data_IF_854590883463
#
_entry.id   IF_854590883463
#
_cell.length_a   1.000
_cell.length_b   1.000
_cell.length_c   1.000
_cell.angle_alpha   90.00
_cell.angle_beta   90.00
_cell.angle_gamma   90.00
#
_symmetry.space_group_name_H-M   'P 1'
#
loop_
_entity.id
_entity.type
_entity.pdbx_description
1 polymer ?
#
# COMPACT_ATOMS: atom_id res chain seq x y z
N UNK A 1 -12.88 2.26 -8.94
CA UNK A 1 -13.00 3.48 -7.78
C UNK A 1 -13.40 2.53 -6.09
N UNK A 2 -12.67 3.01 -5.51
CA UNK A 2 -12.69 2.81 -3.75
C UNK A 2 -12.52 4.05 -3.32
N UNK A 3 -13.28 4.45 -2.63
CA UNK A 3 -13.78 5.75 -1.71
C UNK A 3 -12.25 5.04 -0.53
N UNK A 4 -11.88 5.96 0.80
CA UNK A 4 -11.10 6.13 1.47
C UNK A 4 -12.18 5.06 2.57
N UNK A 5 -12.08 4.12 3.87
CA UNK A 5 -13.01 3.88 4.64
C UNK A 5 -12.81 5.60 5.26
N UNK A 6 -14.49 5.60 5.91
CA UNK A 6 -14.67 6.52 6.44
C UNK A 6 -14.37 7.10 7.64
N UNK A 7 -13.33 8.38 7.72
CA UNK A 7 -12.74 9.39 8.58
C UNK A 7 -11.04 8.54 8.94
N UNK A 8 -10.51 7.74 7.76
CA UNK A 8 -9.10 7.73 8.05
C UNK A 8 -8.41 8.95 8.16
N UNK A 9 -7.62 9.04 8.98
CA UNK A 9 -7.26 10.34 9.11
C UNK A 9 -6.40 10.76 8.00
N UNK A 10 -6.35 11.95 7.60
CA UNK A 10 -5.48 12.48 6.21
C UNK A 10 -4.10 12.17 6.14
N UNK A 11 -3.43 12.44 7.37
CA UNK A 11 -1.81 11.23 7.46
C UNK A 11 -1.87 9.93 7.18
N UNK A 12 -2.62 9.00 7.43
CA UNK A 12 -3.10 7.82 7.28
C UNK A 12 -3.43 7.28 6.17
N UNK A 13 -3.92 8.08 5.67
CA UNK A 13 -4.23 8.38 3.83
C UNK A 13 -3.27 8.26 3.18
N UNK A 14 -2.57 9.66 3.05
CA UNK A 14 -1.25 9.70 2.65
C UNK A 14 0.07 8.83 2.25
N UNK A 15 -0.13 7.83 3.39
CA UNK A 15 1.16 7.19 3.54
C UNK A 15 0.50 6.01 3.14
N UNK A 16 -0.67 5.83 3.28
CA UNK A 16 -1.09 4.38 2.32
C UNK A 16 -0.93 4.89 0.74
N UNK A 17 -0.79 5.67 0.49
CA UNK A 17 -0.66 6.23 -1.22
C UNK A 17 0.36 6.25 -1.30
N UNK A 18 1.79 6.79 -0.04
CA UNK A 18 3.10 6.82 -0.25
C UNK A 18 3.28 5.04 -0.82
N UNK A 19 2.87 4.40 0.11
CA UNK A 19 3.31 3.19 0.15
C UNK A 19 2.75 2.37 -1.80
N UNK A 20 1.61 2.63 -1.35
CA UNK A 20 0.95 2.11 -2.68
C UNK A 20 1.48 2.57 -4.27
N UNK A 21 1.80 3.85 -4.10
CA UNK A 21 2.30 4.44 -5.46
C UNK A 21 3.74 4.08 -5.57
N UNK A 22 4.40 3.74 -4.05
CA UNK A 22 6.20 3.34 -4.51
C UNK A 22 6.18 1.88 -5.19
N UNK A 23 5.17 0.90 -4.86
CA UNK A 23 4.81 -0.26 -5.28
C UNK A 23 4.09 -0.39 -6.62
N UNK A 24 3.40 0.66 -7.19
CA UNK A 24 2.90 0.73 -8.35
C UNK A 24 1.01 -0.05 -8.24
N UNK A 25 1.18 -0.40 -7.07
CA UNK A 25 -0.35 -0.66 -6.85
C UNK A 25 -1.66 0.30 -7.15
N UNK A 26 -1.29 1.55 -7.26
CA UNK A 26 -2.28 2.76 -7.39
C UNK A 26 -1.24 3.55 -8.24
N UNK A 27 -2.13 3.99 -8.85
CA UNK A 27 -1.82 5.11 -10.05
C UNK A 27 -1.63 6.75 -10.10
N UNK A 28 -0.21 7.51 -10.15
CA UNK A 28 -0.63 9.09 -9.52
C UNK A 28 -1.98 9.77 -10.08
N UNK A 29 -2.90 9.51 -11.07
CA UNK A 29 -4.27 10.14 -11.04
C UNK A 29 -5.43 9.94 -10.18
N UNK A 30 -4.97 8.43 -9.27
CA UNK A 30 -5.76 8.75 -8.04
C UNK A 30 -5.52 8.77 -6.55
N UNK A 31 -4.43 9.23 -6.47
CA UNK A 31 -3.29 10.50 -5.50
C UNK A 31 -4.26 11.88 -5.86
N UNK A 32 -3.90 12.58 -6.47
CA UNK A 32 -4.11 13.54 -7.46
C UNK A 32 -5.97 13.80 -7.20
N UNK A 33 -6.58 12.78 -7.50
CA UNK A 33 -7.98 12.75 -7.35
C UNK A 33 -8.72 12.84 -6.47
N UNK A 34 -7.94 12.09 -4.74
CA UNK A 34 -8.22 12.30 -3.52
C UNK A 34 -8.04 13.24 -2.92
N UNK A 35 -6.48 14.07 -3.37
CA UNK A 35 -6.25 15.68 -3.02
C UNK A 35 -7.34 16.69 -3.29
N UNK A 36 -7.74 16.36 -4.98
CA UNK A 36 -8.72 17.49 -5.33
C UNK A 36 -9.89 17.48 -4.70
N UNK A 37 -10.35 16.32 -4.52
CA UNK A 37 -11.66 15.58 -3.98
C UNK A 37 -11.50 16.56 -1.86
N UNK A 38 -10.18 16.75 -1.66
CA UNK A 38 -10.01 17.03 0.05
C UNK A 38 -10.20 18.26 -0.30
N UNK A 39 -9.71 19.34 -1.31
CA UNK A 39 -10.06 20.49 -1.97
C UNK A 39 -10.66 21.05 -2.23
N UNK A 40 -11.87 20.77 -2.62
CA UNK A 40 -13.04 20.61 -2.70
C UNK A 40 -14.22 20.45 -1.60
N UNK A 41 -13.78 19.36 -0.46
CA UNK A 41 -14.54 19.52 0.75
C UNK A 41 -14.48 20.31 1.76
N UNK A 42 -13.41 20.28 1.86
CA UNK A 42 -12.52 21.30 3.21
C UNK A 42 -12.82 22.98 2.89
N UNK A 43 -13.44 23.44 3.86
CA UNK A 43 -13.64 25.25 3.72
C UNK A 43 -12.72 25.49 3.39
N UNK A 44 -11.47 25.03 4.37
CA UNK A 44 -9.77 26.26 4.36
C UNK A 44 -9.24 24.68 3.98
N UNK A 45 -8.91 24.49 2.87
CA UNK A 45 -8.09 23.30 2.61
C UNK A 45 -6.24 23.66 3.06
N UNK A 46 -6.10 22.74 3.35
CA UNK A 46 -4.44 22.65 3.84
C UNK A 46 -3.42 22.84 2.98
N UNK A 47 -2.39 23.60 2.86
CA UNK A 47 -1.46 24.00 1.76
C UNK A 47 -1.44 22.75 1.18
N UNK A 48 -0.52 21.66 1.64
CA UNK A 48 -0.06 20.25 1.52
C UNK A 48 -0.92 19.63 0.04
N UNK A 49 -2.37 19.68 0.34
CA UNK A 49 -2.98 18.99 -0.35
C UNK A 49 -3.11 19.73 -2.02
N UNK A 50 -2.67 21.02 -1.99
CA UNK A 50 -2.35 21.63 -3.19
C UNK A 50 -0.83 20.76 -3.94
N UNK A 51 0.12 20.82 -2.80
CA UNK A 51 1.16 20.65 -3.55
C UNK A 51 1.07 18.92 -3.62
N UNK A 52 0.38 18.36 -3.48
CA UNK A 52 -0.14 17.19 -4.06
C UNK A 52 -0.71 17.02 -5.33
N UNK A 53 -1.81 17.58 -5.31
CA UNK A 53 -2.21 18.34 -6.65
C UNK A 53 -1.55 18.35 -7.59
N UNK A 54 -0.42 19.16 -7.39
CA UNK A 54 -0.16 19.89 -8.54
C UNK A 54 1.74 19.05 -8.75
N UNK A 55 1.58 17.81 -8.01
CA UNK A 55 3.16 17.27 -8.16
C UNK A 55 3.08 17.15 -9.19
N UNK A 56 4.66 17.08 -9.91
CA UNK A 56 4.73 16.96 -11.06
C UNK A 56 4.69 15.34 -11.92
N UNK A 57 5.21 14.64 -11.02
CA UNK A 57 5.78 13.08 -11.32
C UNK A 57 5.54 12.44 -10.17
N UNK A 58 5.97 11.13 -9.83
CA UNK A 58 5.71 9.89 -9.62
C UNK A 58 6.63 9.92 -8.19
N UNK A 59 7.63 10.60 -8.16
CA UNK A 59 8.57 11.21 -7.09
C UNK A 59 8.60 12.16 -6.33
N UNK A 60 8.01 13.15 -7.09
CA UNK A 60 8.11 14.21 -6.38
C UNK A 60 6.05 13.94 -5.90
N UNK A 61 5.31 13.41 -6.33
CA UNK A 61 4.08 12.82 -5.02
C UNK A 61 4.42 12.36 -4.05
N UNK A 62 5.30 11.27 -4.05
CA UNK A 62 5.82 10.27 -3.64
C UNK A 62 6.44 10.95 -1.45
N UNK A 63 7.38 11.94 -2.35
CA UNK A 63 7.69 12.82 -1.33
C UNK A 63 6.89 13.58 -0.62
N UNK A 64 5.60 14.36 -1.23
CA UNK A 64 4.60 15.34 -0.99
C UNK A 64 4.08 14.33 0.28
N UNK A 65 3.63 13.03 -0.24
CA UNK A 65 3.00 12.27 0.77
C UNK A 65 3.37 12.06 1.87
N UNK A 66 5.14 12.36 1.68
CA UNK A 66 5.34 11.89 3.07
C UNK A 66 5.85 13.34 3.82
N UNK A 67 5.14 14.78 3.80
CA UNK A 67 5.65 15.65 4.80
C UNK A 67 3.94 15.85 4.65
N UNK A 68 3.02 14.75 4.28
CA UNK A 68 2.02 15.50 5.20
C UNK A 68 1.97 15.49 6.80
N UNK A 69 1.08 16.72 7.68
CA UNK A 69 1.27 16.59 9.11
C UNK A 69 0.19 15.33 9.38
N UNK A 70 0.33 15.07 10.98
CA UNK A 70 0.01 14.27 11.67
C UNK A 70 0.74 12.83 12.23
N UNK A 71 -0.52 11.85 13.25
CA UNK A 71 0.27 10.77 12.98
C UNK A 71 -0.03 10.00 12.19
N UNK A 72 0.37 8.61 12.32
CA UNK A 72 0.43 7.71 11.03
C UNK A 72 -0.37 6.40 12.48
N UNK A 73 -1.39 5.93 11.96
CA UNK A 73 -2.09 4.84 12.45
C UNK A 73 -1.58 3.68 11.33
N UNK A 74 -0.34 2.97 11.91
CA UNK A 74 0.28 1.79 11.07
C UNK A 74 -0.63 0.66 10.88
N UNK A 75 -1.43 0.29 11.75
CA UNK A 75 -2.06 -1.03 11.59
C UNK A 75 -3.17 -0.63 10.20
N UNK A 76 -4.05 0.23 10.54
CA UNK A 76 -4.92 0.89 9.60
C UNK A 76 -3.99 1.00 8.24
N UNK A 77 -3.54 1.66 8.27
CA UNK A 77 -2.58 1.73 6.85
C UNK A 77 -1.87 0.75 6.29
N UNK A 78 -1.49 -0.10 6.96
CA UNK A 78 -1.26 -1.49 6.68
C UNK A 78 -2.05 -2.59 6.20
N UNK A 79 -3.71 -2.36 6.67
CA UNK A 79 -4.25 -3.15 6.69
C UNK A 79 -4.89 -2.68 5.01
N UNK A 80 -4.81 -1.44 4.96
CA UNK A 80 -5.40 -1.02 3.21
C UNK A 80 -4.38 -0.80 2.41
N UNK A 81 -3.18 -0.98 2.61
CA UNK A 81 -2.26 -1.36 1.68
C UNK A 81 -2.05 -2.59 1.58
N UNK A 82 -1.92 -3.73 2.09
CA UNK A 82 -2.63 -5.08 1.95
C UNK A 82 -3.61 -5.13 1.05
N UNK A 83 -4.97 -4.67 1.16
CA UNK A 83 -6.52 -4.58 0.18
C UNK A 83 -5.49 -4.23 -0.96
N UNK A 84 -5.16 -2.98 -1.36
CA UNK A 84 -4.62 -2.47 -2.47
C UNK A 84 -3.56 -3.39 -3.14
N UNK A 85 -2.74 -4.21 -2.65
CA UNK A 85 -1.88 -4.95 -3.30
C UNK A 85 -2.53 -5.93 -3.36
N UNK A 86 -3.08 -6.87 -3.13
CA UNK A 86 -4.08 -7.77 -3.30
C UNK A 86 -5.66 -7.46 -4.15
N UNK A 87 -5.92 -6.29 -4.73
CA UNK A 87 -6.59 -6.01 -5.46
C UNK A 87 -5.87 -5.97 -6.89
N UNK A 88 -4.92 -5.57 -6.63
CA UNK A 88 -3.59 -5.05 -7.96
C UNK A 88 -3.12 -6.38 -8.53
N UNK A 89 -3.52 -7.17 -7.78
CA UNK A 89 -2.61 -8.92 -8.13
C UNK A 89 -4.07 -9.77 -8.88
N UNK A 90 -4.95 -8.99 -8.48
CA UNK A 90 -6.21 -9.55 -8.30
C UNK A 90 -6.44 -9.12 -10.16
N UNK A 91 -6.01 -7.95 -10.39
CA UNK A 91 -6.55 -7.47 -11.84
C UNK A 91 -5.15 -7.23 -12.63
N UNK A 92 -4.07 -8.29 -12.15
CA UNK A 92 -3.05 -8.25 -13.20
C UNK A 92 -2.41 -7.22 -13.53
N UNK A 93 -2.58 -5.75 -12.40
CA UNK A 93 -1.91 -5.02 -12.75
C UNK A 93 -0.36 -5.09 -11.92
N UNK A 94 -0.11 -5.81 -10.99
CA UNK A 94 1.47 -6.36 -10.37
C UNK A 94 1.12 -7.89 -10.27
N UNK A 95 2.21 -8.75 -10.57
CA UNK A 95 2.80 -9.93 -10.35
C UNK A 95 2.27 -10.34 -9.19
N UNK A 96 2.48 -11.93 -8.93
CA UNK A 96 2.56 -12.33 -7.55
C UNK A 96 4.33 -12.03 -6.83
N UNK A 97 5.04 -12.31 -8.08
CA UNK A 97 6.81 -11.79 -7.64
C UNK A 97 6.61 -10.03 -6.62
N UNK A 98 5.86 -8.95 -7.88
CA UNK A 98 6.24 -7.82 -7.20
C UNK A 98 5.58 -7.44 -5.91
N UNK A 99 4.42 -8.03 -5.59
CA UNK A 99 3.40 -7.98 -4.26
C UNK A 99 4.48 -8.99 -3.03
N UNK A 100 5.26 -9.69 -3.64
CA UNK A 100 5.87 -10.41 -2.31
C UNK A 100 6.79 -9.41 -2.31
N UNK A 101 8.11 -9.18 -3.41
CA UNK A 101 8.66 -7.70 -3.02
C UNK A 101 8.14 -6.40 -1.84
N UNK A 102 7.04 -5.84 -2.44
CA UNK A 102 6.33 -5.10 -1.82
C UNK A 102 6.21 -5.56 -0.68
N UNK A 103 5.67 -6.51 -0.24
CA UNK A 103 5.70 -7.53 1.44
C UNK A 103 7.16 -7.85 1.94
N UNK A 104 7.96 -7.76 1.70
CA UNK A 104 8.96 -7.83 1.86
C UNK A 104 9.57 -6.06 2.44
N UNK A 105 9.38 -5.12 1.63
CA UNK A 105 9.99 -4.07 1.72
C UNK A 105 8.82 -3.40 3.42
N UNK A 106 7.21 -3.73 3.36
CA UNK A 106 7.05 -3.66 4.10
C UNK A 106 7.59 -3.99 5.85
N UNK A 107 7.62 -4.92 5.70
CA UNK A 107 8.35 -5.85 6.47
C UNK A 107 9.93 -5.41 7.32
N UNK A 108 10.34 -5.04 6.25
CA UNK A 108 11.48 -4.26 6.71
C UNK A 108 11.34 -2.83 7.21
N UNK A 109 10.31 -2.07 6.83
CA UNK A 109 10.36 -0.48 7.31
C UNK A 109 8.69 -1.04 8.98
N UNK A 110 9.12 -2.48 8.89
CA UNK A 110 8.59 -2.29 10.16
C UNK A 110 6.64 -2.44 10.34
N UNK A 111 6.38 -2.42 9.34
CA UNK A 111 4.73 -3.01 9.50
C UNK A 111 4.26 -4.16 9.88
N UNK A 112 3.60 -4.06 11.07
CA UNK A 112 2.81 -5.35 11.10
C UNK A 112 3.30 -5.96 12.99
N UNK A 113 3.09 -6.95 13.26
CA UNK A 113 3.94 -7.64 14.35
C UNK A 113 5.01 -8.54 13.58
N UNK A 114 5.64 -8.85 14.76
CA UNK A 114 6.61 -9.53 14.23
C UNK A 114 6.75 -10.98 13.51
N UNK A 115 5.24 -11.69 13.88
CA UNK A 115 4.81 -12.84 13.20
C UNK A 115 4.67 -12.48 11.72
N UNK A 116 3.59 -11.36 11.65
CA UNK A 116 2.80 -10.55 10.46
C UNK A 116 4.39 -10.65 9.57
N UNK A 117 5.27 -10.07 9.95
CA UNK A 117 6.81 -9.92 8.86
C UNK A 117 7.33 -11.07 8.88
N UNK A 118 7.66 -11.68 9.68
CA UNK A 118 8.10 -13.39 8.99
C UNK A 118 7.38 -13.52 8.18
N UNK A 119 5.83 -13.76 8.39
CA UNK A 119 5.47 -14.33 7.07
C UNK A 119 5.49 -13.21 5.86
N UNK A 120 5.19 -12.04 5.75
CA UNK A 120 5.52 -11.33 4.60
C UNK A 120 6.83 -11.45 3.76
N UNK A 121 7.84 -11.93 4.90
CA UNK A 121 9.40 -12.05 4.35
C UNK A 121 9.41 -13.58 3.66
N UNK A 122 8.62 -14.37 4.49
CA UNK A 122 8.92 -15.68 3.55
C UNK A 122 8.41 -15.58 2.15
N UNK A 123 8.20 -15.03 1.95
CA UNK A 123 6.94 -14.80 0.38
C UNK A 123 8.37 -14.60 -0.84
N UNK A 124 9.25 -13.61 -0.51
CA UNK A 124 10.21 -13.11 -1.04
C UNK A 124 11.57 -14.56 -1.14
N UNK A 125 11.45 -15.03 0.20
CA UNK A 125 12.17 -16.01 0.11
C UNK A 125 11.43 -17.27 -0.42
N UNK A 126 10.78 -17.38 -0.82
CA UNK A 126 9.99 -18.25 -1.44
C UNK A 126 10.31 -18.29 -2.99
N UNK A 127 10.53 -17.10 -3.38
CA UNK A 127 10.71 -16.60 -4.79
C UNK A 127 12.05 -16.62 -5.05
N UNK A 128 13.21 -16.87 -4.19
CA UNK A 128 14.58 -17.10 -4.08
C UNK A 128 14.83 -18.63 -4.20
N UNK A 129 14.33 -19.01 -3.74
CA UNK A 129 14.85 -20.64 -3.62
C UNK A 129 13.61 -21.24 -5.16
N UNK A 130 12.92 -20.97 -5.53
CA UNK A 130 11.92 -21.21 -6.65
C UNK A 130 13.20 -20.67 -8.19
N UNK A 131 14.11 -19.60 -7.78
CA UNK A 131 14.85 -19.39 -8.98
C UNK A 131 16.08 -20.36 -8.78
N UNK A 132 16.54 -21.04 -7.50
CA UNK A 132 17.25 -21.95 -7.87
C UNK A 132 17.06 -23.53 -7.77
N UNK A 133 15.59 -23.89 -8.00
CA UNK A 133 14.86 -24.73 -8.99
C UNK A 133 14.05 -25.10 -7.40
N UNK A 134 13.77 -25.38 -6.47
CA UNK A 134 13.00 -25.26 -5.31
C UNK A 134 11.61 -24.81 -5.34
N UNK A 135 10.46 -25.87 -5.12
CA UNK A 135 8.71 -25.16 -4.83
C UNK A 135 8.07 -24.87 -6.36
N UNK A 136 7.03 -24.72 -6.26
CA UNK A 136 6.04 -24.35 -6.96
C UNK A 136 5.60 -22.69 -6.87
N UNK A 137 5.67 -22.08 -8.21
CA UNK A 137 5.50 -20.69 -8.65
C UNK A 137 3.86 -20.66 -8.06
N UNK A 138 2.99 -21.37 -8.67
CA UNK A 138 1.46 -21.24 -8.21
C UNK A 138 1.25 -21.72 -6.47
N UNK A 139 2.53 -22.79 -5.97
CA UNK A 139 1.56 -23.00 -4.03
C UNK A 139 2.20 -21.40 -3.85
N UNK A 140 3.51 -20.63 -4.61
CA UNK A 140 3.64 -19.07 -3.73
C UNK A 140 2.35 -18.12 -3.96
N UNK A 141 1.66 -18.52 -5.25
CA UNK A 141 0.78 -17.29 -5.83
C UNK A 141 -0.61 -18.16 -5.07
N UNK A 142 -0.87 -19.40 -4.64
CA UNK A 142 -1.94 -19.26 -3.89
C UNK A 142 -1.87 -18.96 -2.32
N UNK A 143 -0.90 -19.15 -1.74
CA UNK A 143 -0.41 -18.49 -0.22
C UNK A 143 -0.32 -17.20 -0.38
N UNK A 144 -0.24 -16.78 -0.95
CA UNK A 144 -0.13 -14.97 -1.28
C UNK A 144 -1.09 -14.36 -0.96
N UNK A 145 -1.99 -14.90 -2.33
CA UNK A 145 -3.57 -14.44 -2.53
C UNK A 145 -4.20 -14.98 -0.73
N UNK A 146 -4.14 -16.44 -0.18
CA UNK A 146 -4.82 -17.03 1.32
C UNK A 146 -3.96 -15.41 1.96
N UNK A 147 -2.98 -15.02 2.01
CA UNK A 147 -2.41 -14.45 3.26
C UNK A 147 -2.64 -12.65 3.17
N UNK A 148 -3.23 -12.38 1.69
CA UNK A 148 -3.93 -11.18 1.59
C UNK A 148 -5.53 -11.17 1.88
N UNK A 149 -5.87 -11.89 1.70
CA UNK A 149 -7.26 -11.38 1.62
C UNK A 149 -7.55 -12.29 3.42
N UNK A 150 -6.95 -13.02 3.64
CA UNK A 150 -6.44 -12.39 5.49
C UNK A 150 -6.38 -11.56 6.02
N UNK A 151 -5.94 -10.71 5.69
CA UNK A 151 -5.14 -9.56 6.57
C UNK A 151 -5.90 -8.52 5.77
N UNK A 152 -6.52 -8.32 4.91
CA UNK A 152 -6.63 -7.41 4.46
C UNK A 152 -8.33 -7.05 4.96
N UNK A 153 -8.84 -8.10 6.04
CA UNK A 153 -10.20 -8.15 6.49
C UNK A 153 -10.19 -7.56 8.21
N UNK A 154 -9.12 -7.80 8.21
CA UNK A 154 -8.81 -7.35 9.68
C UNK A 154 -9.00 -6.34 9.81
N UNK A 155 -9.57 -5.52 10.74
CA UNK A 155 -10.20 -4.08 11.51
C UNK A 155 -9.79 -4.35 12.33
N UNK A 156 -8.87 -3.76 12.84
CA UNK A 156 -8.57 -3.52 14.32
C UNK A 156 -10.18 -2.66 14.86
N UNK A 157 -10.65 -3.61 16.01
CA UNK A 157 -11.98 -2.90 16.53
C UNK A 157 -11.61 -2.00 17.44
#
# INVERSE_FOLDING_TARGET
DVRPPERMEQKTTAEVYRIALTFGAVCRTAVVKWADSAIQEEAEPEEYLFRISLARDTKALIQELDHVPGGVERELALCAVLRRLHQSLRSGRLTSKEVARSLEVLAIDQYGTPELRSQMYSFEDAYRALKEGYGDEMAIQRSLVRFLSKNESDRPA
#
